data_IF_912132862532
#
_entry.id   IF_912132862532
#
_cell.length_a   1.000
_cell.length_b   1.000
_cell.length_c   1.000
_cell.angle_alpha   90.00
_cell.angle_beta   90.00
_cell.angle_gamma   90.00
#
_symmetry.space_group_name_H-M   'P 1'
#
loop_
_entity.id
_entity.type
_entity.pdbx_description
1 polymer ?
#
# COMPACT_ATOMS: atom_id res chain seq x y z
N UNK A 1 -11.45 -87.57 9.63
CA UNK A 1 -12.76 -87.79 10.08
C UNK A 1 -12.78 -89.24 11.01
N UNK A 2 -11.33 -89.73 11.11
CA UNK A 2 -11.51 -91.80 11.43
C UNK A 2 -11.13 -91.46 12.77
N UNK A 3 -10.67 -90.49 13.78
CA UNK A 3 -10.33 -90.12 15.17
C UNK A 3 -11.25 -90.15 16.24
N UNK A 4 -12.34 -89.73 16.19
CA UNK A 4 -13.33 -89.53 17.22
C UNK A 4 -14.66 -90.64 17.32
N UNK A 5 -14.56 -91.29 16.85
CA UNK A 5 -15.63 -92.85 16.78
C UNK A 5 -15.01 -93.28 18.00
N UNK A 6 -13.34 -93.22 18.46
CA UNK A 6 -12.29 -94.00 19.45
C UNK A 6 -13.18 -93.77 20.64
N UNK A 7 -14.02 -92.60 21.17
CA UNK A 7 -14.80 -92.37 22.24
C UNK A 7 -15.92 -92.82 22.94
N UNK A 8 -16.46 -92.96 21.71
CA UNK A 8 -18.19 -93.60 21.87
C UNK A 8 -17.21 -95.37 21.85
N UNK A 9 -16.74 -95.55 21.17
CA UNK A 9 -15.77 -96.88 20.79
C UNK A 9 -15.56 -97.51 22.22
N UNK A 10 -14.87 -96.46 22.87
CA UNK A 10 -13.82 -96.97 23.99
C UNK A 10 -15.10 -97.09 25.17
N UNK A 11 -16.47 -95.88 25.12
CA UNK A 11 -17.30 -95.97 26.38
C UNK A 11 -18.07 -97.24 26.01
N UNK A 12 -18.26 -97.90 24.65
CA UNK A 12 -18.83 -98.90 24.55
C UNK A 12 -18.29 -100.07 24.36
N UNK A 13 -16.78 -100.23 24.38
CA UNK A 13 -16.07 -100.95 24.68
C UNK A 13 -15.37 -101.47 26.36
N UNK A 14 -15.42 -100.37 26.98
CA UNK A 14 -15.35 -100.26 28.63
C UNK A 14 -16.74 -100.96 29.06
N UNK A 15 -18.03 -100.74 28.66
CA UNK A 15 -19.09 -101.27 29.07
C UNK A 15 -19.39 -102.67 28.25
N UNK A 16 -18.73 -102.82 27.31
CA UNK A 16 -18.68 -104.41 26.70
C UNK A 16 -17.82 -105.28 27.69
N UNK A 17 -16.84 -104.64 28.33
CA UNK A 17 -15.60 -105.38 29.10
C UNK A 17 -16.15 -105.25 30.24
N UNK A 18 -16.97 -104.32 31.17
CA UNK A 18 -17.63 -104.60 32.75
C UNK A 18 -18.46 -105.70 32.34
N UNK A 19 -19.21 -105.72 31.36
CA UNK A 19 -20.35 -106.87 30.92
C UNK A 19 -20.16 -108.30 30.72
N UNK A 20 -18.63 -108.61 30.30
CA UNK A 20 -17.63 -109.72 30.18
C UNK A 20 -17.55 -109.93 31.49
N UNK A 21 -17.10 -109.28 32.53
CA UNK A 21 -16.47 -109.49 33.53
C UNK A 21 -17.95 -109.97 34.40
N UNK A 22 -19.11 -109.30 34.70
CA UNK A 22 -20.22 -109.46 35.72
C UNK A 22 -20.68 -111.10 34.73
N UNK A 23 -21.18 -111.30 33.49
CA UNK A 23 -21.28 -112.61 32.71
C UNK A 23 -20.49 -113.46 32.77
N UNK A 24 -19.56 -113.82 33.41
CA UNK A 24 -18.48 -114.52 33.60
C UNK A 24 -18.32 -114.56 35.22
N UNK A 25 -18.68 -113.45 35.89
CA UNK A 25 -19.23 -113.69 37.46
C UNK A 25 -20.13 -114.72 37.97
N UNK A 26 -21.19 -114.51 37.25
CA UNK A 26 -22.40 -115.02 36.87
C UNK A 26 -22.20 -116.09 36.89
N UNK A 27 -21.62 -116.91 35.50
CA UNK A 27 -21.52 -117.85 34.95
C UNK A 27 -21.22 -118.75 35.58
N UNK A 28 -19.43 -118.12 36.49
CA UNK A 28 -19.19 -118.94 37.49
C UNK A 28 -19.72 -119.20 39.25
N UNK A 29 -20.79 -118.35 39.50
CA UNK A 29 -21.57 -118.32 40.39
C UNK A 29 -22.92 -119.45 40.57
N UNK A 30 -23.28 -119.38 39.07
CA UNK A 30 -24.93 -119.64 38.70
C UNK A 30 -24.42 -121.37 38.50
N UNK A 31 -23.49 -122.66 38.27
CA UNK A 31 -23.81 -123.73 38.03
C UNK A 31 -24.92 -124.32 38.02
N UNK A 32 -25.80 -124.86 36.77
CA UNK A 32 -26.63 -125.99 36.99
C UNK A 32 -27.77 -125.65 37.36
N UNK A 33 -28.71 -124.85 36.55
CA UNK A 33 -30.65 -124.79 36.47
C UNK A 33 -31.22 -124.13 35.53
N UNK A 34 -31.57 -124.79 34.16
CA UNK A 34 -32.21 -124.47 33.18
C UNK A 34 -33.34 -123.42 33.23
N UNK A 35 -33.44 -123.07 34.57
CA UNK A 35 -34.89 -122.05 34.76
C UNK A 35 -34.48 -120.75 34.86
N UNK A 36 -33.04 -120.57 35.35
CA UNK A 36 -32.74 -119.12 36.33
C UNK A 36 -31.74 -118.75 34.54
N UNK A 37 -30.99 -119.68 33.55
CA UNK A 37 -30.68 -119.38 32.65
C UNK A 37 -31.47 -118.36 31.88
N UNK A 38 -32.76 -119.33 31.39
CA UNK A 38 -33.27 -118.28 30.69
C UNK A 38 -33.88 -116.57 31.19
N UNK A 39 -34.21 -116.59 32.69
CA UNK A 39 -34.01 -114.80 33.29
C UNK A 39 -32.89 -114.05 32.72
N UNK A 40 -31.89 -114.90 33.19
CA UNK A 40 -30.71 -114.14 32.80
C UNK A 40 -29.87 -114.06 31.49
N UNK A 41 -30.32 -114.40 30.87
CA UNK A 41 -30.03 -114.23 29.48
C UNK A 41 -31.45 -112.99 28.65
N UNK A 42 -32.92 -113.27 29.52
CA UNK A 42 -33.73 -111.80 29.39
C UNK A 42 -33.10 -110.58 30.07
N UNK A 43 -32.64 -110.29 30.68
CA UNK A 43 -31.98 -109.01 31.61
C UNK A 43 -30.50 -108.97 30.71
N UNK A 44 -29.96 -109.64 30.13
CA UNK A 44 -28.89 -109.34 29.23
C UNK A 44 -29.63 -108.69 27.91
N UNK A 45 -30.80 -109.13 27.08
CA UNK A 45 -31.35 -108.36 26.44
C UNK A 45 -31.61 -107.34 26.96
N UNK A 46 -32.49 -106.79 27.58
CA UNK A 46 -32.93 -105.79 28.64
C UNK A 46 -31.95 -104.83 28.37
N UNK A 47 -30.49 -104.86 29.43
CA UNK A 47 -29.61 -104.00 29.30
C UNK A 47 -28.91 -103.75 27.79
N UNK A 48 -28.93 -104.80 26.90
CA UNK A 48 -28.31 -104.63 25.87
C UNK A 48 -29.16 -103.36 24.98
N UNK A 49 -30.47 -103.87 25.21
CA UNK A 49 -31.39 -102.79 24.31
C UNK A 49 -31.68 -101.46 25.04
N UNK A 50 -31.31 -101.26 26.57
CA UNK A 50 -31.30 -100.32 26.93
C UNK A 50 -30.13 -99.55 26.54
N UNK A 51 -28.81 -100.16 26.79
CA UNK A 51 -27.24 -99.57 26.73
C UNK A 51 -27.41 -98.52 24.45
N UNK A 52 -28.36 -99.97 24.36
CA UNK A 52 -28.43 -99.22 22.51
C UNK A 52 -29.41 -98.17 22.69
N UNK A 53 -30.47 -97.95 23.12
CA UNK A 53 -31.34 -96.88 23.29
C UNK A 53 -30.92 -95.69 23.86
N UNK A 54 -29.79 -96.04 25.06
CA UNK A 54 -28.89 -95.02 25.52
C UNK A 54 -28.02 -94.27 24.33
N UNK A 55 -27.22 -95.41 24.03
CA UNK A 55 -26.61 -94.90 22.73
C UNK A 55 -26.54 -94.09 21.34
N UNK A 56 -27.73 -94.49 21.43
CA UNK A 56 -28.62 -93.83 19.88
C UNK A 56 -29.25 -92.64 20.67
N UNK A 57 -29.74 -92.36 21.82
CA UNK A 57 -30.33 -91.05 22.46
C UNK A 57 -29.08 -90.05 22.81
N UNK A 58 -28.20 -90.75 23.23
CA UNK A 58 -26.60 -89.74 23.42
C UNK A 58 -26.30 -89.27 21.64
N UNK A 59 -26.66 -90.06 21.22
CA UNK A 59 -26.11 -90.29 19.31
C UNK A 59 -27.11 -88.72 19.04
N UNK A 60 -28.01 -88.61 19.25
CA UNK A 60 -29.49 -87.57 18.66
C UNK A 60 -29.00 -86.53 19.34
N UNK A 61 -28.59 -86.46 20.79
CA UNK A 61 -28.27 -85.32 21.36
C UNK A 61 -26.74 -84.52 21.05
N UNK A 62 -26.07 -85.52 20.40
CA UNK A 62 -24.67 -85.17 19.98
C UNK A 62 -24.74 -84.15 18.50
N UNK A 63 -25.45 -85.07 18.10
CA UNK A 63 -25.71 -84.52 16.48
C UNK A 63 -25.68 -83.03 16.24
N UNK A 64 -26.47 -82.21 16.80
CA UNK A 64 -26.21 -80.74 16.78
C UNK A 64 -24.69 -79.86 17.15
N UNK A 65 -24.23 -80.72 18.20
CA UNK A 65 -22.80 -80.27 18.16
C UNK A 65 -21.75 -80.09 17.13
N UNK A 66 -21.96 -81.26 16.20
CA UNK A 66 -21.06 -81.73 15.15
C UNK A 66 -21.22 -81.16 14.31
N UNK A 67 -22.51 -80.75 13.99
CA UNK A 67 -23.01 -79.62 12.91
C UNK A 67 -22.30 -78.80 13.03
N UNK A 68 -22.37 -77.62 14.33
CA UNK A 68 -22.18 -76.78 15.20
C UNK A 68 -20.80 -76.40 15.12
N UNK A 69 -19.86 -77.66 15.33
CA UNK A 69 -18.45 -77.31 15.05
C UNK A 69 -17.92 -77.52 13.70
N UNK A 70 -18.19 -78.25 13.03
CA UNK A 70 -18.35 -78.42 11.32
C UNK A 70 -18.39 -76.84 10.49
N UNK A 71 -19.87 -76.02 11.53
CA UNK A 71 -20.15 -74.95 10.52
C UNK A 71 -18.96 -73.99 10.78
N UNK A 72 -18.26 -74.01 12.56
CA UNK A 72 -17.43 -73.11 12.46
C UNK A 72 -16.41 -73.58 12.09
N UNK A 73 -15.90 -74.77 11.39
CA UNK A 73 -14.77 -75.19 11.05
C UNK A 73 -14.70 -74.33 9.75
N UNK A 74 -16.11 -74.48 8.86
CA UNK A 74 -16.42 -74.42 8.06
C UNK A 74 -15.91 -72.48 7.37
N UNK A 75 -15.98 -72.27 8.01
CA UNK A 75 -15.81 -70.60 8.45
C UNK A 75 -14.25 -70.19 8.63
N UNK A 76 -13.40 -70.98 8.78
CA UNK A 76 -11.96 -70.43 9.10
C UNK A 76 -11.26 -71.27 7.74
N UNK A 77 -11.78 -71.66 6.93
CA UNK A 77 -10.95 -71.34 5.32
C UNK A 77 -11.09 -70.02 4.34
N UNK A 78 -10.38 -69.55 4.23
CA UNK A 78 -9.88 -68.15 3.06
C UNK A 78 -10.85 -67.30 3.13
N UNK A 79 -12.43 -67.74 3.65
CA UNK A 79 -13.44 -66.69 3.24
C UNK A 79 -13.90 -66.38 4.76
N UNK A 80 -13.96 -65.02 5.78
CA UNK A 80 -15.04 -65.63 7.12
C UNK A 80 -16.27 -65.13 6.51
N UNK A 81 -16.90 -66.23 6.56
CA UNK A 81 -18.92 -65.61 6.39
C UNK A 81 -19.51 -65.37 7.60
N UNK A 82 -19.55 -64.36 7.86
CA UNK A 82 -20.04 -63.49 8.69
C UNK A 82 -21.42 -63.66 9.00
N UNK A 83 -22.03 -64.48 7.90
CA UNK A 83 -23.32 -63.95 7.08
C UNK A 83 -24.37 -65.60 7.83
N UNK A 84 -23.41 -66.93 7.91
CA UNK A 84 -23.24 -67.98 8.44
C UNK A 84 -24.61 -68.38 9.77
N UNK A 85 -25.17 -68.84 9.04
CA UNK A 85 -26.89 -69.15 9.94
C UNK A 85 -26.32 -70.34 10.50
N UNK A 86 -26.69 -70.43 12.16
CA UNK A 86 -25.82 -71.70 12.84
C UNK A 86 -27.70 -71.84 13.23
N UNK A 87 -28.05 -73.23 12.60
CA UNK A 87 -29.38 -73.37 12.58
C UNK A 87 -29.56 -74.72 13.62
N UNK A 88 -30.14 -74.64 14.58
CA UNK A 88 -30.42 -76.31 15.07
C UNK A 88 -31.82 -75.83 15.41
N UNK A 89 -32.17 -77.45 15.49
CA UNK A 89 -33.88 -77.83 15.88
C UNK A 89 -34.01 -78.96 16.83
N UNK A 90 -33.61 -78.60 18.35
CA UNK A 90 -32.90 -79.23 19.29
C UNK A 90 -33.62 -79.39 20.43
N UNK A 91 -34.56 -77.96 20.57
CA UNK A 91 -34.81 -77.35 21.87
C UNK A 91 -34.19 -77.30 23.23
N UNK A 92 -33.15 -77.49 22.74
CA UNK A 92 -32.35 -77.47 24.20
C UNK A 92 -31.21 -76.91 24.14
N UNK A 93 -30.31 -77.28 25.06
CA UNK A 93 -29.05 -76.28 25.98
C UNK A 93 -28.11 -75.44 24.06
N UNK A 94 -28.34 -76.78 23.18
CA UNK A 94 -27.31 -75.99 22.06
C UNK A 94 -28.46 -75.84 21.07
N UNK A 95 -29.40 -74.88 21.32
CA UNK A 95 -30.21 -74.18 20.60
C UNK A 95 -30.33 -73.13 20.82
N UNK A 96 -29.96 -72.88 22.40
CA UNK A 96 -29.22 -71.39 23.00
C UNK A 96 -27.72 -71.04 22.79
N UNK A 97 -26.81 -71.93 22.31
CA UNK A 97 -25.71 -71.82 21.81
C UNK A 97 -25.30 -71.51 20.16
N UNK A 98 -26.52 -72.07 19.62
CA UNK A 98 -26.82 -71.75 18.18
C UNK A 98 -27.59 -70.00 17.69
N UNK A 99 -27.83 -70.03 19.02
CA UNK A 99 -28.91 -68.67 19.03
C UNK A 99 -27.57 -67.24 19.39
N UNK A 100 -27.30 -67.71 20.39
CA UNK A 100 -25.79 -67.13 20.89
C UNK A 100 -24.83 -66.64 19.98
N UNK A 101 -24.63 -67.67 19.08
CA UNK A 101 -23.49 -67.57 18.18
C UNK A 101 -24.02 -66.93 17.35
N UNK A 102 -25.26 -67.40 16.86
CA UNK A 102 -25.84 -66.63 15.71
C UNK A 102 -25.72 -65.00 16.40
N UNK A 103 -26.32 -64.58 16.83
CA UNK A 103 -26.34 -63.09 17.54
C UNK A 103 -24.89 -62.50 17.62
N UNK A 104 -23.94 -63.48 18.03
CA UNK A 104 -22.36 -62.82 17.76
C UNK A 104 -21.79 -62.48 16.61
N UNK A 105 -22.38 -63.34 16.16
CA UNK A 105 -21.99 -63.29 14.13
C UNK A 105 -22.72 -62.40 13.47
N UNK A 106 -23.65 -61.92 14.00
CA UNK A 106 -24.88 -60.76 13.13
C UNK A 106 -24.09 -59.34 14.50
N UNK A 107 -23.60 -59.50 15.18
CA UNK A 107 -23.11 -58.29 15.38
C UNK A 107 -21.23 -57.85 15.21
N UNK A 108 -20.50 -59.59 14.67
CA UNK A 108 -19.48 -58.79 14.19
C UNK A 108 -19.65 -58.42 12.19
N UNK A 109 -20.67 -59.24 11.36
CA UNK A 109 -21.32 -58.60 10.64
C UNK A 109 -21.81 -57.03 10.42
N UNK A 110 -22.38 -56.76 11.33
CA UNK A 110 -22.61 -55.01 11.49
C UNK A 110 -21.75 -54.45 11.75
N UNK A 111 -20.84 -55.05 12.76
CA UNK A 111 -19.42 -53.98 12.80
C UNK A 111 -18.59 -54.38 11.70
N UNK A 112 -18.24 -55.07 10.63
CA UNK A 112 -17.49 -55.49 9.85
C UNK A 112 -18.12 -54.50 8.43
N UNK A 113 -19.70 -54.00 8.89
CA UNK A 113 -19.93 -53.37 7.57
C UNK A 113 -19.93 -51.80 8.20
N UNK A 114 -19.82 -51.73 9.58
CA UNK A 114 -20.05 -50.29 10.02
C UNK A 114 -18.34 -49.69 9.54
N UNK A 115 -17.16 -50.46 10.30
CA UNK A 115 -16.00 -50.04 9.69
C UNK A 115 -15.56 -50.36 8.38
N UNK A 116 -16.20 -51.11 6.79
CA UNK A 116 -16.45 -50.72 5.48
C UNK A 116 -16.76 -49.34 5.47
N UNK A 117 -17.96 -48.50 5.52
CA UNK A 117 -18.74 -47.75 5.56
C UNK A 117 -17.51 -46.42 6.10
N UNK A 118 -16.69 -46.99 7.03
CA UNK A 118 -16.09 -45.45 8.00
C UNK A 118 -14.56 -45.63 7.03
N UNK A 119 -13.89 -46.96 6.91
CA UNK A 119 -12.86 -46.68 5.49
C UNK A 119 -13.55 -46.37 4.39
N UNK A 120 -14.58 -46.50 3.44
CA UNK A 120 -14.90 -45.36 2.92
C UNK A 120 -14.88 -44.10 2.82
N UNK A 121 -15.50 -43.71 3.59
CA UNK A 121 -15.57 -42.35 4.19
C UNK A 121 -14.25 -41.87 4.41
N UNK A 122 -13.30 -42.29 4.95
CA UNK A 122 -11.76 -42.01 5.30
C UNK A 122 -10.89 -41.90 3.86
N UNK A 123 -11.49 -42.97 2.87
CA UNK A 123 -10.67 -42.76 1.60
C UNK A 123 -11.25 -41.48 0.98
N UNK A 124 -12.61 -41.16 1.17
CA UNK A 124 -13.20 -40.12 0.53
C UNK A 124 -12.33 -38.85 0.96
N UNK A 125 -12.02 -38.64 2.05
CA UNK A 125 -11.36 -37.42 3.09
C UNK A 125 -10.06 -37.47 2.52
N UNK A 126 -9.19 -38.66 2.12
CA UNK A 126 -7.92 -38.70 1.63
C UNK A 126 -7.77 -37.85 0.60
N UNK A 127 -8.37 -38.19 -0.70
CA UNK A 127 -8.30 -38.09 -1.90
C UNK A 127 -9.00 -36.37 -1.94
N UNK A 128 -9.93 -35.62 -0.92
CA UNK A 128 -10.27 -34.19 -1.00
C UNK A 128 -9.02 -33.93 -0.31
N UNK A 129 -8.10 -34.02 0.84
CA UNK A 129 -7.18 -33.35 1.10
C UNK A 129 -5.70 -33.46 0.59
N UNK A 130 -5.72 -34.79 -0.25
CA UNK A 130 -4.85 -34.60 -1.56
C UNK A 130 -4.85 -33.45 -2.17
N UNK A 131 -6.20 -33.69 -2.96
CA UNK A 131 -6.69 -32.44 -3.76
C UNK A 131 -6.22 -31.12 -3.49
N UNK A 132 -6.66 -30.66 -1.95
CA UNK A 132 -5.79 -29.13 -1.30
C UNK A 132 -4.48 -29.39 -1.56
N UNK A 133 -3.50 -29.90 -1.16
CA UNK A 133 -2.21 -30.08 -1.19
C UNK A 133 -1.76 -29.60 -2.23
N UNK A 134 -2.09 -30.82 -3.22
CA UNK A 134 -1.76 -30.66 -4.55
C UNK A 134 -2.14 -29.22 -5.49
N UNK A 135 -3.11 -28.68 -4.99
CA UNK A 135 -3.29 -26.73 -5.61
C UNK A 135 -2.50 -26.07 -4.49
N UNK A 136 -2.41 -26.41 -3.29
CA UNK A 136 -1.91 -25.17 -2.77
C UNK A 136 -0.08 -25.36 -2.71
N UNK A 137 0.69 -26.41 -3.42
CA UNK A 137 1.86 -26.82 -3.77
C UNK A 137 1.86 -26.16 -5.14
N UNK A 138 1.05 -25.99 -5.86
CA UNK A 138 1.02 -25.28 -7.16
C UNK A 138 0.60 -24.32 -7.25
N UNK A 139 0.18 -23.02 -5.90
CA UNK A 139 0.26 -21.69 -5.92
C UNK A 139 1.54 -21.50 -5.26
N UNK A 140 2.06 -21.89 -4.54
CA UNK A 140 3.28 -21.42 -3.38
C UNK A 140 4.58 -20.90 -4.46
N UNK A 141 4.21 -21.20 -5.91
CA UNK A 141 5.45 -20.56 -6.64
C UNK A 141 5.10 -18.90 -6.87
N UNK A 142 3.35 -18.58 -7.32
CA UNK A 142 3.18 -17.46 -7.49
C UNK A 142 3.33 -16.68 -6.32
N UNK A 143 2.95 -16.98 -4.93
CA UNK A 143 3.42 -16.40 -4.12
C UNK A 143 4.74 -15.65 -3.91
N UNK A 144 5.78 -16.83 -4.08
CA UNK A 144 7.13 -16.47 -4.21
C UNK A 144 7.38 -15.33 -4.70
N UNK A 145 7.23 -15.35 -5.99
CA UNK A 145 7.06 -14.83 -7.47
C UNK A 145 6.74 -12.84 -6.86
N UNK A 146 5.24 -13.02 -6.28
CA UNK A 146 4.68 -11.97 -5.86
C UNK A 146 5.54 -11.07 -4.82
N UNK A 147 5.95 -12.02 -3.66
CA UNK A 147 6.84 -11.64 -2.59
C UNK A 147 8.46 -10.89 -3.42
N UNK A 148 8.85 -11.56 -4.09
CA UNK A 148 10.13 -10.72 -4.73
C UNK A 148 9.80 -9.90 -5.54
N UNK A 149 8.29 -9.37 -6.33
CA UNK A 149 8.42 -8.34 -6.98
C UNK A 149 7.79 -7.22 -5.99
N UNK A 150 7.13 -7.48 -5.35
CA UNK A 150 6.76 -6.39 -3.88
C UNK A 150 8.30 -6.20 -3.37
N UNK A 151 9.71 -7.06 -2.77
CA UNK A 151 11.38 -6.15 -2.37
C UNK A 151 11.59 -5.22 -3.78
N UNK A 152 11.47 -5.78 -5.09
CA UNK A 152 12.37 -5.01 -6.19
C UNK A 152 11.62 -3.67 -6.14
N UNK A 153 9.93 -3.62 -6.25
CA UNK A 153 9.24 -2.52 -5.79
C UNK A 153 9.42 -1.91 -4.66
N UNK A 154 9.88 -2.13 -3.75
CA UNK A 154 10.05 -1.36 -1.99
C UNK A 154 11.37 -0.63 -2.62
N UNK A 155 12.60 -1.37 -3.33
CA UNK A 155 14.30 -0.89 -3.37
C UNK A 155 13.98 0.44 -4.38
N UNK A 156 13.01 -0.25 -5.50
CA UNK A 156 12.73 0.97 -6.41
C UNK A 156 12.00 2.56 -5.76
N UNK A 157 11.07 2.26 -4.80
CA UNK A 157 10.62 2.97 -4.12
C UNK A 157 11.54 3.71 -3.17
N UNK A 158 12.24 3.33 -2.44
CA UNK A 158 13.46 3.65 -1.98
C UNK A 158 14.47 4.08 -2.37
N UNK A 159 14.88 4.33 -3.35
CA UNK A 159 15.60 5.18 -3.96
C UNK A 159 14.87 6.15 -4.55
N UNK A 160 13.93 6.07 -5.10
CA UNK A 160 12.80 7.48 -5.52
C UNK A 160 12.51 8.31 -4.17
N UNK A 161 12.67 7.86 -3.24
CA UNK A 161 12.37 8.82 -1.87
C UNK A 161 13.63 9.57 -2.24
N UNK A 162 14.90 8.64 -1.90
CA UNK A 162 16.07 9.16 -1.78
C UNK A 162 16.29 10.23 -2.75
N UNK A 163 15.91 10.42 -4.12
CA UNK A 163 16.14 10.98 -5.12
C UNK A 163 15.36 12.27 -5.06
N UNK A 164 13.97 12.59 -4.49
CA UNK A 164 12.91 13.05 -4.37
C UNK A 164 13.61 14.46 -3.07
N UNK A 165 14.37 13.52 -1.94
CA UNK A 165 14.99 14.48 -0.75
C UNK A 165 15.68 15.14 -1.39
N UNK A 166 17.01 14.74 -2.36
CA UNK A 166 17.82 15.75 -2.82
C UNK A 166 17.51 16.18 -3.42
N UNK A 167 16.78 16.10 -4.62
CA UNK A 167 15.41 17.07 -4.99
C UNK A 167 15.31 18.26 -4.31
N UNK A 168 14.80 18.38 -3.16
CA UNK A 168 13.94 19.05 -2.35
C UNK A 168 14.93 19.70 -1.65
N UNK A 169 16.60 19.56 -1.07
CA UNK A 169 17.40 19.97 -0.70
C UNK A 169 17.76 21.02 -1.89
N UNK A 170 17.98 20.41 -3.28
CA UNK A 170 18.26 21.66 -4.30
C UNK A 170 17.26 22.38 -4.76
N UNK A 171 16.05 22.66 -4.26
CA UNK A 171 14.80 23.36 -3.98
C UNK A 171 14.77 24.34 -2.70
N UNK A 172 15.24 24.00 -1.65
CA UNK A 172 15.38 24.29 -0.39
C UNK A 172 16.48 25.65 -0.96
N UNK A 173 17.82 25.73 -1.51
CA UNK A 173 18.40 26.02 -1.44
C UNK A 173 18.46 27.34 -2.66
N UNK A 174 17.74 27.14 -3.17
CA UNK A 174 17.54 27.58 -4.70
C UNK A 174 16.57 28.97 -4.14
N UNK A 175 15.41 28.50 -3.01
CA UNK A 175 14.62 29.15 -2.27
C UNK A 175 15.18 30.22 -1.53
N UNK A 176 15.96 29.96 -1.03
CA UNK A 176 17.17 30.55 0.40
C UNK A 176 17.59 31.44 -0.64
N UNK A 177 18.46 31.35 -1.63
CA UNK A 177 19.48 31.86 -2.71
C UNK A 177 18.66 33.10 -3.73
N UNK A 178 16.69 32.70 -3.89
CA UNK A 178 15.97 33.53 -4.26
C UNK A 178 15.41 34.72 -3.40
N UNK A 179 15.31 34.36 -1.85
CA UNK A 179 15.07 35.36 -1.03
C UNK A 179 16.10 36.17 -0.42
N UNK A 180 17.45 36.08 -0.71
CA UNK A 180 18.83 36.65 -0.36
C UNK A 180 18.71 37.81 -1.61
N UNK A 181 18.49 37.15 -2.75
CA UNK A 181 18.25 38.64 -4.10
C UNK A 181 17.07 39.30 -4.04
N UNK A 182 16.09 38.75 -3.58
CA UNK A 182 15.53 40.03 -3.44
C UNK A 182 15.24 41.20 -2.53
N UNK A 183 15.89 40.40 -1.03
CA UNK A 183 16.42 41.43 -0.41
C UNK A 183 17.35 42.43 -0.46
N UNK A 184 18.62 42.11 -1.39
CA UNK A 184 19.41 42.37 -2.23
C UNK A 184 18.91 43.73 -3.30
N UNK A 185 17.95 43.35 -4.05
CA UNK A 185 16.98 43.88 -4.54
C UNK A 185 15.97 45.08 -4.19
N UNK A 186 15.65 44.73 -2.76
CA UNK A 186 14.47 46.13 -2.25
C UNK A 186 16.03 46.84 -1.82
N UNK A 187 17.28 46.54 -1.10
CA UNK A 187 18.22 47.62 -0.73
C UNK A 187 18.44 48.63 -2.30
N UNK A 188 19.06 48.16 -3.66
CA UNK A 188 18.69 48.83 -4.60
C UNK A 188 17.80 49.54 -5.01
N UNK A 189 16.51 49.36 -4.58
CA UNK A 189 15.35 50.19 -5.02
C UNK A 189 15.62 50.99 -4.03
N UNK A 190 15.87 50.82 -2.81
CA UNK A 190 15.83 52.05 -1.81
C UNK A 190 17.11 52.86 -2.03
N UNK A 191 18.21 52.67 -2.25
CA UNK A 191 19.33 53.45 -3.03
C UNK A 191 18.46 54.29 -4.24
N UNK A 192 17.74 53.88 -4.96
CA UNK A 192 17.31 54.62 -6.26
C UNK A 192 16.15 55.68 -5.75
N UNK A 193 15.40 55.62 -4.40
CA UNK A 193 14.26 55.96 -4.06
C UNK A 193 15.21 57.14 -3.72
N UNK A 194 15.87 57.19 -2.83
CA UNK A 194 16.72 58.06 -2.17
C UNK A 194 17.39 59.01 -3.34
N UNK A 195 18.20 58.51 -4.53
CA UNK A 195 18.86 59.23 -5.63
C UNK A 195 17.59 59.96 -6.35
N UNK A 196 16.10 59.19 -6.84
CA UNK A 196 15.26 60.65 -6.70
C UNK A 196 14.70 61.68 -6.17
N UNK A 197 14.64 61.47 -4.54
CA UNK A 197 14.38 62.62 -3.92
C UNK A 197 15.75 63.28 -4.37
N UNK A 198 16.80 63.08 -3.70
CA UNK A 198 18.17 63.81 -4.24
C UNK A 198 18.02 65.14 -5.21
N UNK A 199 17.85 64.09 -6.47
CA UNK A 199 17.36 64.98 -7.98
C UNK A 199 16.12 65.78 -7.69
N UNK A 200 14.91 65.35 -7.22
CA UNK A 200 13.50 66.31 -7.00
C UNK A 200 14.17 67.52 -5.85
N UNK A 201 14.92 67.53 -4.76
CA UNK A 201 15.29 68.61 -4.09
C UNK A 201 16.05 69.60 -4.84
N UNK A 202 17.23 68.86 -5.65
CA UNK A 202 18.54 69.73 -6.31
C UNK A 202 17.34 70.23 -7.96
N UNK A 203 16.49 70.02 -8.29
CA UNK A 203 15.40 70.55 -9.22
C UNK A 203 14.45 72.05 -8.46
N UNK A 204 13.61 71.55 -7.85
CA UNK A 204 13.36 71.95 -6.87
C UNK A 204 13.79 73.91 -6.48
N UNK A 205 15.37 73.62 -5.55
CA UNK A 205 16.32 74.39 -5.59
C UNK A 205 16.69 75.38 -6.84
N UNK A 206 16.58 74.56 -8.28
CA UNK A 206 17.01 75.34 -9.50
C UNK A 206 15.50 76.19 -9.78
N UNK A 207 14.87 75.89 -9.58
CA UNK A 207 13.41 76.19 -10.41
C UNK A 207 13.33 77.87 -9.59
N UNK A 208 14.00 77.64 -8.19
CA UNK A 208 13.52 78.98 -7.28
C UNK A 208 14.83 79.91 -8.03
N UNK A 209 15.70 79.67 -7.92
CA UNK A 209 16.79 80.50 -8.64
C UNK A 209 16.17 80.70 -10.18
N UNK A 210 16.02 79.92 -10.87
CA UNK A 210 15.14 80.89 -12.39
C UNK A 210 14.10 81.40 -12.38
N UNK A 211 13.11 81.14 -11.24
CA UNK A 211 12.57 82.13 -11.19
C UNK A 211 12.67 83.61 -10.56
N UNK A 212 13.77 83.90 -9.52
CA UNK A 212 14.41 84.72 -9.02
C UNK A 212 14.85 85.44 -10.18
N UNK A 213 15.41 84.77 -11.52
CA UNK A 213 16.16 85.76 -12.42
C UNK A 213 15.09 86.06 -13.08
N UNK A 214 13.98 85.42 -13.45
CA UNK A 214 12.48 86.00 -14.44
C UNK A 214 12.05 87.24 -13.91
N UNK A 215 12.49 87.64 -11.87
CA UNK A 215 12.18 88.80 -11.41
C UNK A 215 13.03 89.87 -11.56
N UNK A 216 13.95 89.55 -12.02
CA UNK A 216 15.58 90.34 -12.27
C UNK A 216 15.30 90.64 -13.83
N UNK A 217 14.55 89.78 -14.85
CA UNK A 217 14.85 90.70 -16.16
C UNK A 217 13.27 90.93 -16.27
N UNK A 218 12.27 91.27 -15.51
CA UNK A 218 11.26 91.97 -15.65
C UNK A 218 11.33 93.32 -14.86
N UNK A 219 12.59 93.46 -14.11
CA UNK A 219 12.89 94.76 -13.13
C UNK A 219 14.03 95.93 -14.18
N UNK A 220 14.89 94.64 -15.15
CA UNK A 220 15.71 95.62 -16.31
C UNK A 220 14.49 95.71 -17.50
N UNK A 221 13.63 95.29 -17.76
CA UNK A 221 12.24 95.60 -19.00
C UNK A 221 12.09 96.88 -18.33
N UNK A 222 11.49 97.13 -16.49
CA UNK A 222 11.20 98.11 -16.77
C UNK A 222 11.62 99.61 -16.40
N UNK A 223 13.33 99.12 -16.64
CA UNK A 223 14.32 100.08 -16.56
C UNK A 223 14.32 100.12 -18.23
N UNK A 224 14.36 99.35 -18.88
CA UNK A 224 14.39 99.59 -20.55
C UNK A 224 13.06 100.65 -21.01
N UNK A 225 11.84 100.24 -20.27
CA UNK A 225 10.55 101.32 -20.15
C UNK A 225 10.75 102.61 -20.08
N UNK A 226 11.94 102.73 -19.08
CA UNK A 226 12.20 104.61 -18.69
C UNK A 226 13.42 104.91 -19.25
N UNK A 227 14.30 104.42 -19.62
CA UNK A 227 15.15 104.49 -20.78
C UNK A 227 14.68 105.33 -22.20
N UNK A 228 13.99 104.37 -22.92
CA UNK A 228 13.17 104.59 -24.11
C UNK A 228 12.62 106.07 -23.76
N UNK A 229 11.76 106.37 -22.92
CA UNK A 229 10.84 107.35 -22.79
C UNK A 229 11.91 108.42 -22.47
N UNK A 230 12.92 108.17 -21.60
CA UNK A 230 14.07 109.48 -22.06
C UNK A 230 14.97 109.93 -23.12
N UNK A 231 15.19 108.36 -23.76
CA UNK A 231 15.64 108.88 -25.12
C UNK A 231 14.74 109.79 -26.06
N UNK A 232 13.00 109.41 -25.91
CA UNK A 232 12.10 109.92 -26.84
C UNK A 232 12.19 111.40 -26.17
N UNK A 233 12.20 111.99 -25.29
CA UNK A 233 12.16 113.20 -24.77
C UNK A 233 13.51 113.88 -25.24
N UNK A 234 14.85 113.39 -25.17
CA UNK A 234 15.91 113.98 -25.98
C UNK A 234 16.09 113.68 -26.93
N UNK A 235 15.35 112.90 -27.85
CA UNK A 235 15.28 113.23 -29.57
C UNK A 235 14.27 114.41 -29.43
N UNK A 236 13.57 114.42 -28.89
CA UNK A 236 12.19 115.56 -28.78
C UNK A 236 12.83 117.08 -28.80
N UNK A 237 13.81 116.86 -27.56
CA UNK A 237 14.41 118.23 -27.23
C UNK A 237 15.96 118.72 -28.40
N UNK A 238 16.50 117.29 -28.74
CA UNK A 238 17.54 117.46 -30.11
C UNK A 238 16.58 118.25 -31.61
N UNK A 239 15.64 117.73 -31.38
CA UNK A 239 14.68 118.11 -32.84
C UNK A 239 14.37 119.66 -32.45
N UNK A 240 13.66 119.86 -31.33
CA UNK A 240 13.34 121.51 -31.15
C UNK A 240 14.54 122.55 -31.08
N UNK A 241 15.72 121.79 -30.47
CA UNK A 241 17.14 122.70 -30.66
C UNK A 241 17.75 122.91 -32.06
N UNK A 242 17.48 121.72 -32.60
CA UNK A 242 17.87 121.83 -34.40
C UNK A 242 16.89 122.83 -35.01
N UNK A 243 15.51 122.95 -34.63
CA UNK A 243 14.98 123.96 -35.62
C UNK A 243 15.32 124.92 -34.79
N UNK A 244 15.17 125.82 -33.56
CA UNK A 244 16.07 127.10 -32.63
C UNK A 244 17.45 127.28 -33.47
N UNK A 245 18.15 126.08 -33.71
CA UNK A 245 19.68 126.82 -34.49
C UNK A 245 19.54 127.43 -35.70
N UNK A 246 18.51 126.37 -36.61
CA UNK A 246 18.16 126.66 -37.78
C UNK A 246 17.58 128.45 -38.29
N UNK A 247 16.92 128.85 -36.87
CA UNK A 247 16.40 130.01 -36.70
C UNK A 247 17.96 131.31 -36.84
N UNK A 248 18.82 130.90 -36.42
CA UNK A 248 19.79 131.87 -34.98
C UNK A 248 20.47 132.56 -36.04
N UNK A 249 20.26 132.48 -37.48
CA UNK A 249 21.58 133.48 -38.51
C UNK A 249 23.27 133.13 -38.22
N UNK A 250 23.54 133.74 -38.04
CA UNK A 250 25.20 133.34 -38.51
C UNK A 250 26.14 132.28 -37.33
N UNK A 251 25.50 132.44 -36.18
CA UNK A 251 25.63 131.22 -34.67
C UNK A 251 25.33 130.11 -34.81
N UNK A 252 24.13 129.83 -36.00
CA UNK A 252 23.53 128.76 -35.92
C UNK A 252 24.27 127.42 -36.13
N UNK A 253 25.47 128.12 -36.91
CA UNK A 253 26.23 126.18 -37.06
C UNK A 253 26.65 125.37 -35.96
N UNK A 254 27.46 126.19 -35.17
CA UNK A 254 27.98 125.52 -34.02
C UNK A 254 26.58 124.56 -32.85
N UNK A 255 25.10 125.36 -32.72
CA UNK A 255 24.26 125.23 -32.40
C UNK A 255 23.70 123.47 -33.00
N UNK A 256 23.77 123.77 -34.02
CA UNK A 256 22.96 122.76 -34.93
C UNK A 256 23.92 121.88 -35.10
N UNK A 257 25.14 121.63 -35.28
CA UNK A 257 26.21 120.75 -35.02
C UNK A 257 25.84 119.67 -33.91
N UNK A 258 25.53 120.79 -32.38
CA UNK A 258 25.57 119.66 -31.04
C UNK A 258 24.09 119.41 -31.08
N UNK A 259 22.68 120.07 -31.82
CA UNK A 259 21.37 119.42 -31.74
C UNK A 259 21.55 118.24 -32.86
N UNK A 260 22.68 118.05 -33.74
CA UNK A 260 22.42 116.51 -34.72
C UNK A 260 23.25 115.92 -33.85
N UNK A 261 24.13 115.86 -33.37
CA UNK A 261 25.33 115.25 -32.15
C UNK A 261 24.40 114.32 -31.47
N UNK A 262 23.59 115.27 -30.43
CA UNK A 262 22.61 114.74 -29.65
C UNK A 262 21.50 113.74 -30.05
N UNK A 263 21.31 114.11 -31.46
CA UNK A 263 20.10 113.51 -32.05
C UNK A 263 20.33 111.98 -32.54
N UNK A 264 21.66 111.78 -32.95
CA UNK A 264 22.60 110.48 -33.53
C UNK A 264 22.70 109.80 -32.00
N UNK A 265 23.18 110.35 -31.11
CA UNK A 265 23.17 109.70 -29.82
C UNK A 265 21.72 109.54 -29.33
N UNK A 266 20.70 110.21 -29.73
CA UNK A 266 19.17 109.29 -29.22
C UNK A 266 19.06 108.35 -29.84
N UNK A 267 19.20 108.53 -31.39
CA UNK A 267 19.31 107.17 -31.99
C UNK A 267 19.80 105.87 -32.00
N UNK A 268 21.43 106.00 -31.11
CA UNK A 268 22.07 104.94 -31.01
C UNK A 268 21.52 104.52 -29.84
N UNK A 269 21.06 105.07 -28.53
CA UNK A 269 20.48 105.26 -27.56
C UNK A 269 19.20 104.21 -28.10
N UNK A 270 18.00 104.61 -29.10
CA UNK A 270 17.46 103.38 -29.36
C UNK A 270 17.59 102.63 -29.67
N UNK A 271 18.78 102.56 -30.91
CA UNK A 271 19.01 100.97 -31.55
C UNK A 271 19.62 100.25 -30.46
N UNK A 272 20.42 100.73 -29.28
CA UNK A 272 20.90 99.42 -28.20
C UNK A 272 19.39 98.95 -27.20
N UNK A 273 18.58 100.20 -26.69
CA UNK A 273 17.83 99.58 -26.11
C UNK A 273 16.75 98.84 -26.75
N UNK A 274 16.62 98.33 -27.95
CA UNK A 274 15.74 97.67 -28.78
C UNK A 274 17.05 96.64 -28.56
N UNK A 275 17.80 95.94 -29.11
CA UNK A 275 18.71 95.09 -29.06
C UNK A 275 18.46 94.31 -27.59
N UNK A 276 18.99 95.31 -26.79
CA UNK A 276 18.49 94.41 -24.80
C UNK A 276 17.94 94.06 -25.15
N UNK A 277 16.12 95.07 -25.49
CA UNK A 277 14.81 94.33 -25.80
C UNK A 277 14.46 93.00 -26.09
N UNK A 278 15.52 92.75 -27.32
CA UNK A 278 15.79 91.53 -27.76
C UNK A 278 15.68 90.31 -27.19
N UNK A 279 17.55 90.56 -26.38
CA UNK A 279 18.08 89.93 -25.90
C UNK A 279 17.24 89.20 -24.59
N UNK A 280 16.54 90.40 -23.77
CA UNK A 280 15.57 89.94 -22.16
C UNK A 280 14.89 88.99 -23.36
N UNK A 281 14.00 89.15 -24.15
CA UNK A 281 13.16 88.68 -24.83
C UNK A 281 12.94 87.31 -24.98
N UNK A 282 14.28 86.94 -25.91
CA UNK A 282 15.10 86.04 -26.25
C UNK A 282 15.36 85.06 -24.61
N UNK A 283 15.51 85.37 -23.50
CA UNK A 283 16.34 84.80 -22.30
C UNK A 283 14.87 84.54 -21.55
N UNK A 284 13.98 85.58 -21.45
CA UNK A 284 12.33 85.22 -21.08
C UNK A 284 11.56 83.74 -21.60
N UNK A 285 12.07 83.43 -22.91
CA UNK A 285 11.52 82.27 -23.84
C UNK A 285 12.39 81.25 -23.30
N UNK A 286 13.80 81.29 -22.98
CA UNK A 286 14.39 80.05 -22.49
C UNK A 286 14.32 80.17 -21.07
N UNK A 287 13.96 80.56 -20.65
CA UNK A 287 13.61 80.45 -19.16
C UNK A 287 11.92 79.69 -18.85
N UNK A 288 10.95 80.41 -19.87
CA UNK A 288 9.84 79.92 -19.91
C UNK A 288 10.00 78.17 -20.42
N UNK A 289 10.59 77.92 -20.96
CA UNK A 289 11.21 76.66 -22.03
C UNK A 289 11.77 75.78 -20.68
N UNK A 290 12.65 76.34 -19.93
CA UNK A 290 13.59 75.55 -18.81
C UNK A 290 12.51 75.41 -17.63
N UNK A 291 11.91 76.07 -17.60
CA UNK A 291 10.40 76.00 -16.53
C UNK A 291 9.57 74.49 -16.89
N UNK A 292 8.97 74.74 -18.25
CA UNK A 292 8.13 73.77 -18.69
C UNK A 292 8.62 72.40 -18.23
N UNK A 293 10.57 72.01 -19.03
CA UNK A 293 10.83 70.94 -18.99
C UNK A 293 11.17 70.54 -17.75
N UNK A 294 11.44 71.58 -16.65
CA UNK A 294 11.51 70.96 -15.58
C UNK A 294 10.18 70.31 -14.77
N UNK A 295 9.34 70.62 -14.97
CA UNK A 295 7.81 70.26 -14.93
C UNK A 295 7.43 68.98 -15.45
N UNK A 296 8.45 69.03 -16.68
CA UNK A 296 7.93 67.54 -17.39
C UNK A 296 8.98 66.39 -16.46
N UNK A 297 10.08 66.84 -16.15
CA UNK A 297 10.97 65.97 -15.04
C UNK A 297 10.87 65.32 -13.38
N UNK A 298 9.69 66.19 -12.95
CA UNK A 298 8.86 66.45 -11.91
C UNK A 298 7.81 65.46 -11.79
N UNK A 299 7.21 65.42 -13.33
CA UNK A 299 6.51 64.38 -13.87
C UNK A 299 6.43 62.32 -13.61
N UNK A 300 8.37 62.84 -15.03
CA UNK A 300 9.17 61.50 -14.84
C UNK A 300 9.66 60.67 -13.60
N UNK A 301 9.98 61.71 -12.70
CA UNK A 301 10.43 61.39 -11.30
C UNK A 301 9.23 60.82 -10.35
N UNK A 302 7.81 61.76 -10.53
CA UNK A 302 6.76 60.78 -9.77
C UNK A 302 6.37 59.56 -10.35
N UNK A 303 6.47 59.28 -11.79
CA UNK A 303 6.07 58.32 -12.39
C UNK A 303 7.37 56.82 -12.11
N UNK A 304 8.25 57.16 -11.80
CA UNK A 304 9.80 56.58 -11.61
C UNK A 304 9.19 56.46 -9.59
N UNK A 305 8.91 56.86 -8.78
CA UNK A 305 8.61 57.01 -7.67
C UNK A 305 7.51 55.60 -7.45
N UNK A 306 6.83 56.35 -8.40
CA UNK A 306 5.47 54.66 -8.67
C UNK A 306 5.38 53.60 -9.15
N UNK A 307 6.48 53.67 -9.89
CA UNK A 307 7.00 52.14 -10.22
C UNK A 307 7.82 51.32 -9.38
N UNK A 308 8.96 52.12 -8.45
CA UNK A 308 9.71 51.74 -7.67
C UNK A 308 8.89 50.93 -6.79
N UNK A 309 7.73 51.49 -6.16
CA UNK A 309 7.04 51.27 -4.97
C UNK A 309 6.15 49.78 -6.03
N UNK A 310 5.55 49.84 -6.60
CA UNK A 310 5.38 48.19 -7.63
C UNK A 310 6.25 47.27 -7.80
N UNK A 311 7.56 47.95 -7.41
CA UNK A 311 8.60 46.61 -7.62
C UNK A 311 9.21 46.27 -6.52
N UNK A 312 8.95 47.32 -5.58
CA UNK A 312 9.06 46.84 -4.11
C UNK A 312 7.80 45.59 -3.51
N UNK A 313 6.78 45.56 -3.88
CA UNK A 313 5.72 44.60 -3.70
C UNK A 313 6.13 43.62 -4.27
N UNK A 314 6.56 43.16 -5.44
CA UNK A 314 6.80 42.77 -6.14
C UNK A 314 8.20 41.61 -5.20
N UNK A 315 8.65 42.57 -4.83
CA UNK A 315 9.98 41.49 -3.91
C UNK A 315 9.75 40.87 -2.86
N UNK A 316 8.49 42.00 -2.00
CA UNK A 316 8.07 41.58 -0.95
C UNK A 316 7.11 40.17 -1.07
N UNK A 317 6.74 40.33 -2.19
CA UNK A 317 5.60 38.92 -2.26
C UNK A 317 6.62 37.31 -2.42
N UNK A 318 7.65 37.98 -3.37
CA UNK A 318 8.70 36.75 -4.21
C UNK A 318 9.10 36.38 -2.78
N UNK A 319 9.48 37.31 -2.00
CA UNK A 319 10.52 36.79 -0.70
C UNK A 319 9.53 36.48 0.31
N UNK A 320 8.09 36.25 0.45
CA UNK A 320 7.06 35.68 1.28
C UNK A 320 7.43 34.10 0.64
N UNK A 321 6.86 33.94 -0.47
CA UNK A 321 6.99 33.03 -1.29
C UNK A 321 7.83 31.85 -1.57
N UNK A 322 9.43 32.60 -1.41
CA UNK A 322 10.36 32.30 -1.02
C UNK A 322 11.11 31.23 0.08
N UNK A 323 10.58 31.81 0.85
CA UNK A 323 10.06 31.50 2.70
C UNK A 323 9.09 30.13 2.55
N UNK A 324 8.22 30.46 1.80
CA UNK A 324 6.50 29.52 1.92
C UNK A 324 7.76 28.30 1.49
N UNK A 325 8.36 28.18 0.03
CA UNK A 325 8.74 27.18 -0.96
C UNK A 325 9.77 26.56 0.11
N UNK A 326 11.16 27.20 0.43
CA UNK A 326 11.95 26.81 1.43
C UNK A 326 11.54 25.36 2.53
N UNK A 327 10.18 25.98 3.48
CA UNK A 327 9.29 25.25 4.30
C UNK A 327 8.57 23.82 3.83
N UNK A 328 7.91 24.12 2.57
CA UNK A 328 7.57 23.04 1.72
C UNK A 328 8.56 21.37 1.06
N UNK A 329 9.87 22.76 1.09
CA UNK A 329 10.91 21.60 0.62
C UNK A 329 11.37 20.67 1.85
N UNK A 330 11.48 21.31 3.02
CA UNK A 330 11.48 21.21 4.34
C UNK A 330 10.47 19.76 4.26
N UNK A 331 9.40 19.67 4.50
CA UNK A 331 8.56 19.12 4.76
C UNK A 331 8.99 17.91 3.89
N UNK A 332 8.60 18.12 2.18
CA UNK A 332 9.17 16.78 1.58
C UNK A 332 10.16 16.08 1.84
N UNK A 333 11.22 16.48 2.37
CA UNK A 333 12.52 15.94 3.31
C UNK A 333 12.18 15.44 4.48
N UNK A 334 11.35 15.36 5.06
CA UNK A 334 10.69 14.74 5.97
C UNK A 334 9.70 13.75 5.97
N UNK A 335 9.09 13.96 4.94
CA UNK A 335 8.29 12.74 4.39
C UNK A 335 8.52 11.50 3.60
N UNK A 336 9.77 12.19 2.92
CA UNK A 336 10.64 11.03 2.50
C UNK A 336 11.25 10.48 3.23
N UNK A 337 11.76 10.85 4.10
CA UNK A 337 12.60 10.30 5.51
C UNK A 337 11.52 8.98 6.39
N UNK A 338 10.33 9.40 6.00
CA UNK A 338 9.13 8.49 6.79
C UNK A 338 8.79 7.23 5.93
N UNK A 339 8.82 7.70 4.20
CA UNK A 339 8.44 6.57 3.39
C UNK A 339 9.76 5.63 3.44
N UNK A 340 10.99 6.22 3.64
CA UNK A 340 12.23 5.53 3.45
C UNK A 340 12.25 4.72 4.79
N UNK A 341 12.20 4.85 5.90
CA UNK A 341 11.14 3.87 7.24
C UNK A 341 10.49 3.18 7.04
N UNK A 342 9.27 3.79 6.39
CA UNK A 342 8.16 2.54 6.17
C UNK A 342 8.71 1.54 5.13
N UNK A 343 9.38 2.38 4.06
CA UNK A 343 9.36 0.77 3.01
C UNK A 343 10.97 -0.06 3.73
N UNK A 344 11.45 0.34 4.18
CA UNK A 344 12.60 -0.91 4.93
C UNK A 344 11.76 -1.75 5.67
N UNK A 345 10.79 -1.13 6.78
CA UNK A 345 10.13 -2.26 7.61
C UNK A 345 8.67 -2.82 6.29
N UNK A 346 8.22 -2.61 5.55
CA UNK A 346 7.50 -3.37 4.03
C UNK A 346 8.35 -4.62 3.71
N UNK A 347 9.89 -3.76 3.95
CA UNK A 347 10.81 -5.06 3.49
C UNK A 347 11.11 -5.81 3.53
N UNK A 348 11.20 -6.15 5.31
CA UNK A 348 11.66 -7.19 6.61
C UNK A 348 10.04 -7.62 6.37
N UNK A 349 8.88 -6.84 6.42
CA UNK A 349 8.23 -7.92 6.71
C UNK A 349 7.50 -8.83 5.13
N UNK A 350 8.35 -8.87 3.80
CA UNK A 350 8.14 -9.33 2.88
C UNK A 350 9.27 -10.61 2.45
N UNK A 351 10.44 -10.19 3.85
CA UNK A 351 11.81 -11.06 4.24
C UNK A 351 10.99 -12.57 4.58
N UNK A 352 10.03 -12.32 5.96
CA UNK A 352 9.45 -12.82 6.86
C UNK A 352 8.20 -13.39 5.66
N UNK A 353 7.66 -12.76 4.93
CA UNK A 353 6.75 -14.02 3.97
C UNK A 353 7.63 -14.86 3.56
N UNK A 354 8.25 -14.52 2.31
CA UNK A 354 9.45 -15.30 2.26
C UNK A 354 9.62 -16.13 3.01
N UNK A 355 10.17 -16.36 3.98
CA UNK A 355 10.99 -17.34 4.65
C UNK A 355 9.24 -17.90 5.43
N UNK A 356 7.95 -17.74 5.43
CA UNK A 356 7.12 -18.38 5.66
C UNK A 356 6.73 -19.68 4.31
N UNK A 357 6.94 -18.74 2.96
CA UNK A 357 6.50 -19.57 2.20
C UNK A 357 7.20 -21.01 1.74
N UNK A 358 8.73 -20.83 2.70
CA UNK A 358 9.68 -22.11 2.08
C UNK A 358 9.43 -23.14 3.52
N UNK A 359 8.86 -22.58 4.43
CA UNK A 359 8.53 -23.59 5.70
C UNK A 359 7.40 -24.21 5.56
N UNK A 360 6.36 -23.33 4.79
CA UNK A 360 5.11 -23.87 4.14
C UNK A 360 4.98 -25.10 3.07
N UNK A 361 6.29 -24.84 2.22
CA UNK A 361 6.33 -25.34 0.98
C UNK A 361 6.99 -26.68 1.52
N UNK A 362 7.63 -26.93 2.70
CA UNK A 362 8.39 -28.37 3.55
C UNK A 362 7.14 -29.02 4.56
N UNK A 363 6.28 -28.43 4.65
CA UNK A 363 5.41 -28.74 5.35
C UNK A 363 4.36 -29.33 4.50
N UNK A 364 3.53 -28.63 3.66
CA UNK A 364 2.92 -29.07 2.87
C UNK A 364 3.38 -30.37 1.63
N UNK A 365 4.78 -30.52 1.54
CA UNK A 365 5.71 -31.83 1.30
C UNK A 365 4.99 -32.49 2.13
N UNK A 366 5.67 -32.54 3.29
CA UNK A 366 5.27 -33.78 4.04
C UNK A 366 4.06 -33.90 4.49
N UNK A 367 3.29 -33.38 4.12
CA UNK A 367 1.84 -33.64 4.62
C UNK A 367 1.69 -34.50 3.11
N UNK A 368 1.94 -34.13 2.25
CA UNK A 368 1.57 -35.12 0.53
C UNK A 368 2.08 -35.96 1.05
N UNK A 369 3.31 -36.85 2.02
CA UNK A 369 3.64 -37.49 2.00
C UNK A 369 3.17 -38.89 2.74
N UNK A 370 2.71 -38.00 4.00
CA UNK A 370 1.34 -38.41 4.90
C UNK A 370 0.34 -39.21 4.74
N UNK A 371 -0.28 -38.76 3.67
CA UNK A 371 -1.58 -38.46 2.48
C UNK A 371 -1.34 -40.05 1.98
N UNK A 372 -0.32 -39.69 1.39
CA UNK A 372 -0.02 -41.05 0.55
C UNK A 372 -0.04 -42.59 1.14
N UNK A 373 1.01 -42.02 2.45
CA UNK A 373 0.83 -43.27 3.58
C UNK A 373 -0.75 -43.60 3.65
N UNK A 374 -1.07 -42.47 4.58
CA UNK A 374 -2.87 -42.95 5.18
C UNK A 374 -3.49 -43.84 3.91
N UNK A 375 -3.36 -43.31 2.62
CA UNK A 375 -4.12 -43.91 1.38
C UNK A 375 -3.80 -45.29 1.31
N UNK A 376 -2.43 -45.70 1.33
CA UNK A 376 -1.86 -46.67 1.53
C UNK A 376 -2.53 -48.02 2.24
N UNK A 377 -2.53 -47.50 3.64
CA UNK A 377 -3.06 -48.16 4.68
C UNK A 377 -5.01 -48.09 4.70
N UNK A 378 -5.34 -47.49 4.16
CA UNK A 378 -6.74 -47.74 3.61
C UNK A 378 -6.99 -49.06 2.61
N UNK A 379 -6.08 -48.93 1.62
CA UNK A 379 -6.46 -49.60 0.57
C UNK A 379 -6.11 -50.99 1.37
N UNK A 380 -5.02 -51.31 2.43
CA UNK A 380 -4.74 -52.24 3.25
C UNK A 380 -5.54 -53.10 3.88
N UNK A 381 -6.53 -52.02 4.50
CA UNK A 381 -8.06 -52.15 5.43
C UNK A 381 -8.80 -52.50 4.67
N UNK A 382 -9.03 -52.08 3.35
CA UNK A 382 -10.00 -52.54 2.73
C UNK A 382 -9.44 -53.59 1.91
N UNK A 383 -8.90 -54.15 1.70
CA UNK A 383 -8.51 -55.94 1.30
C UNK A 383 -8.49 -56.63 2.50
N UNK A 384 -7.77 -56.16 3.81
CA UNK A 384 -8.54 -57.10 5.26
C UNK A 384 -10.02 -56.91 5.14
N UNK A 385 -10.72 -55.97 5.15
CA UNK A 385 -12.23 -56.25 5.16
C UNK A 385 -13.07 -57.07 4.14
N UNK A 386 -12.49 -57.09 2.98
CA UNK A 386 -13.36 -57.58 1.99
C UNK A 386 -12.82 -59.33 1.77
N UNK A 387 -11.75 -59.90 2.95
CA UNK A 387 -11.94 -61.42 3.88
C UNK A 387 -12.74 -61.89 3.90
N UNK A 388 -13.92 -60.90 4.87
CA UNK A 388 -14.79 -60.57 5.29
C UNK A 388 -15.92 -61.09 4.43
N UNK A 389 -16.79 -62.03 4.07
CA UNK A 389 -18.23 -62.05 3.59
C UNK A 389 -19.39 -61.53 4.22
N UNK A 390 -19.49 -60.61 4.27
CA UNK A 390 -20.15 -59.76 5.23
C UNK A 390 -21.83 -59.35 4.30
#
# INVERSE_FOLDING_TARGET
>A
MFKRSSLLFKIAGMASAVLFIEIAAVYVVYGFQIHEATKVILLFFVVVLGLLLLTYWIYLKLKPVYSLIYDLKSLSKDHLDVQHRFMTDSGDEFEELAKAMRDHFRAISESVRELSEFVNKLGNSIVEIRGVFKKQLGTLPKQASSVHETVVTIEQLSASARSIADSSVNVYDAAVMTKDNNIKGLSYIQDILKTVYEIKDGLEARIFHVANLSKKFDEISETMKYIHTINDQTKLIAFNAAIEASSAGELSKRFNIVATDVRKLAQNIERSNSEIKLSLDEMRRAITDLVEASNEDFQRMDRTVQATREITGIFESSTQHSVQTSESARHITLSTHEQRAASQEVAATAKNISLSIDEFFKTSQNTARVVDDIEKTINLLKTSISRFSV
#
